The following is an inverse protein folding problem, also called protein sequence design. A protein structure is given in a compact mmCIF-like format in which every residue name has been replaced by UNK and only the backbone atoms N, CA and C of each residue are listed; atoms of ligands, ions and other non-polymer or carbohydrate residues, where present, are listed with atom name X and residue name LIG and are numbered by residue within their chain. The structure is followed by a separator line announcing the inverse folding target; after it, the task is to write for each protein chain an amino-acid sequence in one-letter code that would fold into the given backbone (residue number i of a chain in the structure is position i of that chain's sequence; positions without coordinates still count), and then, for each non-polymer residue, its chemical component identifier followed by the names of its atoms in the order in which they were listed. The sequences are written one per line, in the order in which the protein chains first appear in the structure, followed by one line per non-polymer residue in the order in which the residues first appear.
data_IF_410380595819
#
_entry.id   IF_410380595819
#
_cell.length_a   1.000
_cell.length_b   1.000
_cell.length_c   1.000
_cell.angle_alpha   90.00
_cell.angle_beta   90.00
_cell.angle_gamma   90.00
#
_symmetry.space_group_name_H-M   'P 1'
#
loop_
_entity.id
_entity.type
_entity.pdbx_description
1 polymer ?
#
# COMPACT_ATOMS: atom_id res chain seq x y z
N UNK A 1 -6.24 15.71 -9.24
CA UNK A 1 -6.66 15.10 -8.33
C UNK A 1 -5.15 14.39 -7.65
N UNK A 2 -5.06 14.51 -6.16
CA UNK A 2 -4.23 14.01 -5.66
C UNK A 2 -3.65 12.22 -5.55
N UNK A 3 -4.53 11.46 -6.05
CA UNK A 3 -4.30 10.42 -5.34
C UNK A 3 -3.92 9.98 -7.24
N UNK A 4 -4.33 11.16 -8.34
CA UNK A 4 -3.15 10.51 -9.43
C UNK A 4 -2.43 10.70 -9.89
N UNK A 5 -1.83 12.28 -9.03
CA UNK A 5 -0.57 11.62 -8.87
C UNK A 5 0.57 10.71 -8.20
N UNK A 6 -0.27 10.41 -6.86
CA UNK A 6 0.27 9.16 -6.00
C UNK A 6 0.36 7.92 -6.79
N UNK A 7 -1.08 7.61 -7.79
CA UNK A 7 -0.97 6.37 -8.71
C UNK A 7 0.69 6.16 -9.44
N UNK A 8 0.59 7.63 -9.77
CA UNK A 8 2.40 7.26 -10.29
C UNK A 8 3.53 7.02 -10.11
N UNK A 9 3.34 7.37 -8.34
CA UNK A 9 4.14 7.12 -7.55
C UNK A 9 4.35 5.58 -6.65
N UNK A 10 3.03 5.28 -6.41
CA UNK A 10 2.37 3.72 -6.06
C UNK A 10 2.93 2.84 -7.74
N UNK A 11 4.21 2.78 -7.74
CA UNK A 11 4.64 2.05 -8.57
C UNK A 11 4.01 1.68 -9.74
N UNK A 12 4.05 2.75 -11.16
CA UNK A 12 3.89 2.93 -12.09
C UNK A 12 4.95 2.12 -12.75
N UNK A 13 6.05 1.81 -12.95
CA UNK A 13 7.27 1.12 -13.91
C UNK A 13 7.64 0.10 -13.65
N UNK A 14 6.88 -0.33 -12.37
CA UNK A 14 7.54 -2.11 -12.39
C UNK A 14 6.87 -3.09 -12.98
N UNK A 15 6.62 -4.14 -12.92
CA UNK A 15 6.06 -5.30 -13.55
C UNK A 15 4.96 -5.45 -12.13
N UNK A 16 5.21 -5.31 -10.61
CA UNK A 16 4.32 -5.31 -9.61
C UNK A 16 3.31 -4.05 -10.06
N UNK A 17 3.09 -3.20 -10.78
CA UNK A 17 1.58 -2.41 -11.23
C UNK A 17 0.83 -3.17 -12.08
N UNK A 18 0.95 -3.80 -12.96
CA UNK A 18 0.40 -5.09 -13.61
C UNK A 18 -0.49 -5.99 -12.91
N UNK A 19 0.68 -6.83 -11.78
CA UNK A 19 0.33 -7.65 -11.28
C UNK A 19 -0.59 -7.75 -9.85
N UNK A 20 -0.61 -6.26 -9.72
CA UNK A 20 -1.03 -5.35 -8.03
C UNK A 20 -2.58 -5.19 -9.24
N UNK A 21 -2.92 -4.44 -10.25
CA UNK A 21 -3.99 -4.56 -11.04
C UNK A 21 -5.08 -5.62 -11.23
N UNK A 22 -4.30 -6.51 -11.70
CA UNK A 22 -4.68 -7.84 -11.71
C UNK A 22 -4.95 -8.54 -10.61
N UNK A 23 -4.35 -8.25 -9.50
CA UNK A 23 -4.65 -9.13 -7.97
C UNK A 23 -6.19 -8.09 -7.38
N UNK A 24 -5.91 -6.98 -7.62
CA UNK A 24 -7.52 -6.36 -7.01
C UNK A 24 -8.64 -6.28 -8.21
N UNK A 25 -8.44 -6.81 -9.56
CA UNK A 25 -9.42 -7.27 -10.26
C UNK A 25 -9.97 -8.67 -10.30
N UNK A 26 -9.28 -9.44 -9.50
CA UNK A 26 -9.61 -10.90 -9.13
C UNK A 26 -11.17 -10.31 -8.07
N UNK A 27 -12.13 -11.04 -8.50
CA UNK A 27 -13.46 -10.87 -7.61
C UNK A 27 -13.15 -12.14 -6.20
N UNK A 28 -13.80 -11.60 -4.97
CA UNK A 28 -13.68 -12.54 -4.21
C UNK A 28 -13.90 -14.03 -4.14
N UNK A 29 -14.91 -13.84 -5.36
CA UNK A 29 -16.11 -15.15 -5.83
C UNK A 29 -15.34 -16.35 -6.93
N UNK A 30 -14.03 -15.77 -7.02
CA UNK A 30 -12.91 -15.99 -8.56
C UNK A 30 -12.31 -16.49 -7.39
N UNK A 31 -12.43 -18.13 -7.28
CA UNK A 31 -11.02 -19.02 -7.23
C UNK A 31 -9.54 -18.50 -7.71
N UNK A 32 -8.88 -18.00 -6.72
CA UNK A 32 -7.66 -17.59 -7.08
C UNK A 32 -6.91 -19.63 -7.09
N UNK A 33 -7.38 -19.82 -8.31
CA UNK A 33 -6.27 -21.45 -8.90
C UNK A 33 -4.93 -20.93 -8.94
N UNK A 34 -3.83 -21.09 -8.13
CA UNK A 34 -2.83 -21.39 -8.05
C UNK A 34 -2.17 -20.16 -8.71
N UNK A 35 -2.64 -18.87 -8.75
CA UNK A 35 -1.41 -17.62 -9.39
C UNK A 35 -0.39 -17.84 -8.61
N UNK A 36 0.73 -18.36 -8.99
CA UNK A 36 2.00 -18.21 -8.26
C UNK A 36 2.67 -16.94 -8.32
N UNK A 37 2.32 -15.87 -8.48
CA UNK A 37 2.88 -14.92 -8.82
C UNK A 37 2.32 -13.99 -7.97
N UNK A 38 1.11 -14.04 -7.30
CA UNK A 38 0.33 -13.07 -6.28
C UNK A 38 1.51 -13.42 -4.66
N UNK A 39 2.48 -12.49 -4.91
CA UNK A 39 3.40 -12.51 -3.65
C UNK A 39 3.01 -11.54 -2.68
N UNK A 40 3.83 -11.49 -1.61
CA UNK A 40 3.43 -10.51 -0.50
C UNK A 40 3.90 -9.57 -1.43
N UNK A 41 5.14 -9.09 -2.65
CA UNK A 41 4.86 -7.72 -2.86
C UNK A 41 3.93 -7.22 -3.70
N UNK A 42 3.40 -8.06 -4.40
CA UNK A 42 1.67 -7.67 -4.93
C UNK A 42 0.69 -7.34 -4.03
N UNK A 43 0.68 -8.63 -2.66
CA UNK A 43 -0.55 -7.99 -2.03
C UNK A 43 -0.07 -6.91 -1.25
N UNK A 44 1.11 -6.68 -0.99
CA UNK A 44 1.62 -5.31 -0.18
C UNK A 44 1.81 -3.79 -1.04
N UNK A 45 2.15 -3.80 -2.11
CA UNK A 45 1.34 -3.20 -3.47
C UNK A 45 0.05 -2.89 -3.20
N UNK A 46 -0.60 -3.62 -3.80
CA UNK A 46 -2.63 -3.79 -3.94
C UNK A 46 -2.89 -3.07 -2.44
N UNK A 47 -2.47 -2.84 -1.36
CA UNK A 47 -2.64 -2.74 0.05
C UNK A 47 -2.22 -1.29 0.40
N UNK A 48 -1.26 -0.79 0.02
CA UNK A 48 -1.08 0.86 -0.31
C UNK A 48 -1.74 1.20 -0.76
N UNK A 49 -1.79 0.91 -2.29
CA UNK A 49 -3.28 1.38 -3.38
C UNK A 49 -4.20 1.79 -2.62
N UNK A 50 -4.58 0.85 -1.95
CA UNK A 50 -6.47 0.58 -1.33
C UNK A 50 -6.16 1.92 -0.35
N UNK A 51 -5.09 1.51 0.50
CA UNK A 51 -4.47 2.88 1.95
C UNK A 51 -4.91 4.41 1.45
N UNK A 52 -3.97 4.46 0.07
CA UNK A 52 -4.14 5.47 -0.28
C UNK A 52 -5.61 6.27 -0.82
N UNK A 53 -5.95 5.43 -1.15
CA UNK A 53 -7.66 5.53 -1.61
C UNK A 53 -8.39 6.16 -0.65
N UNK A 54 -8.32 5.16 0.62
CA UNK A 54 -9.11 5.72 1.86
C UNK A 54 -8.04 7.28 2.75
N UNK A 55 -6.89 7.22 2.62
CA UNK A 55 -6.27 8.39 3.51
C UNK A 55 -6.78 9.64 2.47
N UNK A 56 -7.28 9.36 1.02
CA UNK A 56 -7.42 11.10 0.61
C UNK A 56 -9.03 11.02 0.37
N UNK A 57 -9.82 10.07 0.56
CA UNK A 57 -11.43 9.72 1.51
C UNK A 57 -11.15 10.66 2.43
N UNK A 58 -10.46 10.55 3.72
CA UNK A 58 -10.52 10.68 4.53
C UNK A 58 -9.60 12.46 4.69
N UNK A 59 -8.70 12.75 4.18
CA UNK A 59 -8.03 13.79 4.33
C UNK A 59 -8.47 15.31 3.83
N UNK A 60 -9.13 14.21 2.29
CA UNK A 60 -9.45 15.63 1.23
C UNK A 60 -11.37 15.88 1.41
N UNK A 61 -11.68 15.47 2.19
CA UNK A 61 -13.34 15.16 2.46
C UNK A 61 -13.65 16.05 3.82
N UNK A 62 -12.89 15.20 5.25
CA UNK A 62 -13.69 15.95 6.56
C UNK A 62 -12.78 16.42 7.66
N UNK A 63 -11.29 17.02 6.84
CA UNK A 63 -10.84 17.63 8.26
C UNK A 63 -10.32 19.07 6.84
N UNK A 64 -10.74 19.77 7.25
CA UNK A 64 -10.05 21.41 6.57
C UNK A 64 -8.71 22.02 6.78
N UNK A 65 -8.25 20.53 6.79
CA UNK A 65 -6.88 21.05 7.10
C UNK A 65 -5.98 20.08 7.13
N UNK A 66 -4.63 20.29 6.49
CA UNK A 66 -3.29 18.99 6.06
C UNK A 66 -3.08 18.51 7.59
N UNK A 67 -2.81 17.20 8.14
CA UNK A 67 -2.51 16.81 9.16
C UNK A 67 -0.92 16.71 9.02
N UNK A 68 -0.22 17.00 10.02
CA UNK A 68 1.19 16.79 10.26
C UNK A 68 2.00 15.88 9.11
N UNK A 69 2.97 15.99 8.54
CA UNK A 69 3.68 14.87 7.72
C UNK A 69 3.38 13.53 8.80
N UNK A 70 4.42 13.73 9.71
CA UNK A 70 4.29 12.66 10.73
C UNK A 70 2.78 11.62 11.16
N UNK A 71 1.87 12.43 11.38
CA UNK A 71 0.39 12.02 11.47
C UNK A 71 -0.03 11.29 10.24
N UNK A 72 0.33 12.08 9.23
CA UNK A 72 0.13 11.12 7.91
C UNK A 72 0.93 9.94 7.63
N UNK A 73 1.97 9.66 7.98
CA UNK A 73 3.18 8.55 7.83
C UNK A 73 2.47 7.37 8.93
N UNK A 74 1.73 7.90 10.19
CA UNK A 74 1.36 6.97 10.68
C UNK A 74 -0.22 6.37 10.40
N UNK A 75 -0.92 7.14 9.86
CA UNK A 75 -2.18 6.70 9.57
C UNK A 75 -2.10 6.37 8.57
N UNK A 76 -1.14 6.05 7.22
CA UNK A 76 -1.13 5.79 5.88
C UNK A 76 -0.78 4.22 6.13
N UNK A 77 0.32 4.38 7.05
CA UNK A 77 1.03 2.85 7.62
C UNK A 77 0.52 2.28 8.76
N UNK A 78 -0.79 2.53 9.39
CA UNK A 78 -1.49 1.45 9.63
C UNK A 78 -2.89 1.19 8.90
N UNK A 79 -3.68 2.23 8.35
CA UNK A 79 -4.33 1.99 6.81
C UNK A 79 -3.63 0.53 5.86
N UNK A 80 -2.01 0.78 6.12
CA UNK A 80 -1.94 -0.26 4.43
C UNK A 80 -1.72 -1.20 5.30
N UNK A 81 -1.73 -1.35 6.42
CA UNK A 81 -1.13 -2.82 6.99
C UNK A 81 -2.62 -3.24 7.14
N UNK A 82 -3.82 -3.05 7.63
CA UNK A 82 -5.13 -3.51 7.80
C UNK A 82 -5.73 -3.71 6.71
N UNK A 83 -5.27 -3.22 5.49
CA UNK A 83 -5.78 -3.20 3.87
C UNK A 83 -5.03 -4.71 3.83
N UNK A 84 -3.59 -5.08 4.15
CA UNK A 84 -3.15 -5.97 3.88
C UNK A 84 -4.22 -7.52 4.41
N UNK A 85 -4.34 -7.58 5.96
CA UNK A 85 -4.62 -8.10 6.13
C UNK A 85 -6.57 -8.85 5.68
N UNK A 86 -7.02 -7.59 5.30
CA UNK A 86 -8.26 -7.62 4.16
C UNK A 86 -8.14 -8.32 3.50
N UNK A 87 -7.25 -8.00 2.19
CA UNK A 87 -7.22 -8.53 0.77
C UNK A 87 -6.69 -9.82 1.11
N UNK A 88 -5.96 -10.82 1.52
CA UNK A 88 -5.43 -11.61 2.11
C UNK A 88 -6.67 -12.81 2.43
N UNK A 89 -7.49 -11.95 3.53
CA UNK A 89 -8.76 -12.84 3.84
C UNK A 89 -10.14 -12.52 2.76
N UNK A 90 -9.96 -11.67 2.10
CA UNK A 90 -10.85 -11.19 1.01
C UNK A 90 -10.81 -12.37 -0.06
N UNK A 91 -9.37 -12.64 -0.52
CA UNK A 91 -9.29 -13.04 -1.54
C UNK A 91 -8.62 -14.29 -1.34
N UNK A 92 -9.16 -14.95 -0.09
CA UNK A 92 -9.30 -16.28 0.69
C UNK A 92 -7.36 -17.44 0.27
N UNK A 93 -6.20 -16.62 -0.04
CA UNK A 93 -5.17 -16.68 -0.69
C UNK A 93 -4.67 -18.42 0.05
N UNK A 94 -4.10 -18.96 -0.80
CA UNK A 94 -3.87 -20.62 -0.21
C UNK A 94 -3.05 -20.80 0.66
N UNK A 95 -2.50 -20.90 1.77
CA UNK A 95 -1.79 -21.19 2.73
C UNK A 95 -1.68 -22.29 3.30
N UNK A 96 -0.19 -23.13 3.26
CA UNK A 96 0.12 -24.23 3.51
C UNK A 96 -0.13 -24.51 5.21
N UNK A 97 0.07 -23.57 5.89
CA UNK A 97 0.03 -23.37 7.31
C UNK A 97 -0.26 -21.97 8.15
N UNK A 98 -1.26 -21.90 9.18
CA UNK A 98 -1.16 -20.56 9.52
C UNK A 98 -0.11 -19.76 9.88
N UNK A 99 1.17 -20.52 9.67
CA UNK A 99 2.57 -19.96 10.39
C UNK A 99 3.05 -19.70 8.63
N UNK A 100 2.53 -20.21 7.68
CA UNK A 100 3.09 -19.34 6.32
C UNK A 100 2.16 -18.22 5.96
N UNK A 101 0.48 -18.17 6.45
CA UNK A 101 -0.25 -17.36 6.51
C UNK A 101 0.82 -16.17 7.09
N UNK A 102 0.99 -16.10 8.54
CA UNK A 102 1.36 -15.19 9.45
C UNK A 102 2.94 -14.76 8.73
N UNK A 103 3.69 -14.90 8.22
CA UNK A 103 4.87 -14.97 7.47
C UNK A 103 4.89 -13.61 5.86
N UNK A 104 3.71 -14.20 5.25
CA UNK A 104 3.51 -13.51 4.20
C UNK A 104 2.52 -12.39 4.74
N UNK A 105 1.53 -12.23 5.77
CA UNK A 105 0.70 -11.00 6.22
C UNK A 105 2.00 -10.03 6.39
N UNK A 106 2.73 -10.57 7.50
CA UNK A 106 4.42 -10.00 7.79
C UNK A 106 5.26 -8.75 6.86
N UNK A 107 5.47 -9.86 5.73
CA UNK A 107 6.09 -9.57 4.86
C UNK A 107 5.53 -8.23 4.04
N UNK A 108 4.01 -8.85 3.52
CA UNK A 108 2.97 -7.57 2.62
C UNK A 108 2.78 -6.18 3.55
N UNK A 109 2.46 -6.35 4.90
CA UNK A 109 2.79 -5.39 6.01
C UNK A 109 4.01 -4.71 5.87
N UNK A 110 4.77 -5.24 5.84
CA UNK A 110 6.21 -4.13 5.74
C UNK A 110 6.37 -3.56 4.66
N UNK A 111 6.06 -4.12 3.31
CA UNK A 111 6.29 -3.49 1.81
C UNK A 111 5.09 -2.52 1.88
N UNK A 112 3.85 -2.70 1.87
CA UNK A 112 2.87 -2.28 1.88
C UNK A 112 3.31 -0.71 2.93
N UNK A 113 3.55 -0.83 4.30
CA UNK A 113 4.18 0.44 4.74
C UNK A 113 4.92 0.90 4.44
N UNK A 114 6.18 0.63 3.75
CA UNK A 114 7.27 1.06 2.93
C UNK A 114 6.45 2.29 1.86
N UNK A 115 5.84 1.14 0.92
CA UNK A 115 6.02 1.82 -0.09
C UNK A 115 4.16 3.01 0.16
N UNK A 116 3.96 2.98 0.87
CA UNK A 116 3.00 4.08 0.88
C UNK A 116 3.49 5.13 1.75
N UNK A 117 4.22 4.85 2.62
CA UNK A 117 4.96 6.36 3.17
C UNK A 117 6.06 7.14 2.25
N UNK A 118 6.65 5.99 1.60
CA UNK A 118 7.29 6.33 0.41
C UNK A 118 6.19 7.18 -0.36
N UNK A 119 5.32 6.83 -0.96
CA UNK A 119 4.58 7.55 -1.94
C UNK A 119 3.79 8.95 -1.43
N UNK A 120 3.87 8.88 -0.07
CA UNK A 120 3.42 10.10 0.87
C UNK A 120 4.11 11.35 0.81
N UNK A 121 5.09 11.01 1.11
CA UNK A 121 6.53 12.19 0.86
C UNK A 121 6.84 11.95 -0.54
N UNK A 122 6.44 11.39 -1.62
CA UNK A 122 6.67 11.72 -3.28
C UNK A 122 5.74 12.04 -3.95
N UNK A 123 4.83 12.63 -3.15
CA UNK A 123 3.30 12.76 -3.58
C UNK A 123 2.96 14.46 -4.03
N UNK A 124 4.20 15.19 -3.46
CA UNK A 124 3.58 16.60 -3.45
C UNK A 124 2.65 17.28 -2.50
N UNK A 125 2.36 15.97 -1.53
CA UNK A 125 1.07 16.40 -0.39
C UNK A 125 1.97 17.49 0.12
N UNK A 126 2.68 17.52 0.81
CA UNK A 126 3.68 18.11 1.93
C UNK A 126 4.85 19.21 0.94
N UNK A 127 4.72 20.12 1.57
CA UNK A 127 6.00 21.11 1.05
C UNK A 127 7.78 20.17 1.54
N UNK A 128 8.65 21.01 0.81
CA UNK A 128 9.83 19.97 1.60
C UNK A 128 10.13 20.84 2.60
N UNK A 129 9.56 21.58 3.44
CA UNK A 129 10.05 22.15 5.14
C UNK A 129 9.18 21.58 5.53
N UNK A 130 7.92 20.41 5.57
CA UNK A 130 7.14 20.13 6.24
C UNK A 130 7.32 18.24 6.19
N UNK A 131 8.30 18.02 5.64
CA UNK A 131 8.99 16.69 5.47
C UNK A 131 9.75 16.68 6.71
N UNK A 132 9.90 15.45 7.88
CA UNK A 132 10.00 14.68 8.30
C UNK A 132 11.52 14.28 7.50
N UNK A 133 12.65 13.77 8.64
CA UNK A 133 13.75 13.49 7.88
C UNK A 133 12.84 11.59 7.34
N UNK A 134 13.57 10.91 6.59
CA UNK A 134 13.46 10.00 6.04
C UNK A 134 13.55 8.99 7.14
N UNK A 135 12.67 7.93 7.49
CA UNK A 135 12.49 6.52 8.09
C UNK A 135 13.25 5.60 7.22
N UNK A 136 13.29 4.45 7.75
CA UNK A 136 14.10 3.43 7.53
C UNK A 136 12.90 2.99 6.24
N UNK A 137 11.53 2.77 6.88
CA UNK A 137 10.73 2.33 5.71
C UNK A 137 10.79 3.15 4.77
N UNK A 138 11.04 4.44 4.85
CA UNK A 138 10.34 5.21 3.52
C UNK A 138 12.16 4.85 2.16
N UNK A 139 12.90 4.66 3.02
CA UNK A 139 14.25 4.25 2.40
C UNK A 139 14.02 2.57 1.78
N UNK A 140 13.26 1.74 2.63
CA UNK A 140 13.13 0.66 2.33
C UNK A 140 11.97 0.43 1.37
N UNK A 141 11.41 1.28 0.82
CA UNK A 141 9.98 1.16 -0.13
C UNK A 141 10.63 1.20 -1.14
N UNK A 142 10.39 0.53 -2.78
CA UNK A 142 10.39 0.50 -3.86
C UNK A 142 10.63 2.04 -4.47
N UNK A 143 11.79 2.07 -5.22
CA UNK A 143 12.07 3.42 -5.46
C UNK A 143 10.91 3.31 -7.25
N UNK A 144 9.95 4.64 -7.49
CA UNK A 144 9.86 4.48 -8.76
C UNK A 144 10.67 4.89 -9.47
N UNK A 145 11.55 4.37 -10.73
CA UNK A 145 12.35 4.66 -11.31
C UNK A 145 11.43 5.31 -12.57
#
# INVERSE_FOLDING_TARGET
MLFSKIKAKLHLSHPLAQQRDEFLSVGPDTPIEKKSHFTSDVVGAAAAFEAWKLFEKHDVHQEGGKVAHARGKEVIGALAAAQVIKLVDERKIPFKSEKDKKKFIGAAQAQAKCDAKRALRESGFYESKELEAPDADELAGHKAV
#
